data_IF_705996596546
#
_entry.id   IF_705996596546
#
_cell.length_a   1.000
_cell.length_b   1.000
_cell.length_c   1.000
_cell.angle_alpha   90.00
_cell.angle_beta   90.00
_cell.angle_gamma   90.00
#
_symmetry.space_group_name_H-M   'P 1'
#
loop_
_entity.id
_entity.type
_entity.pdbx_description
1 polymer ?
#
# COMPACT_ATOMS: atom_id res chain seq x y z
N UNK A 1 -13.95 -25.79 9.66
CA UNK A 1 -14.24 -25.83 11.37
C UNK A 1 -13.01 -24.30 11.30
N UNK A 2 -13.44 -23.29 11.95
CA UNK A 2 -12.37 -22.20 12.31
C UNK A 2 -13.46 -21.21 13.29
N UNK A 3 -13.25 -22.04 14.89
CA UNK A 3 -13.80 -21.00 15.35
C UNK A 3 -12.70 -21.16 16.72
N UNK A 4 -12.17 -20.09 17.06
CA UNK A 4 -11.12 -19.42 17.84
C UNK A 4 -10.50 -18.59 16.95
N UNK A 5 -11.45 -17.39 16.48
CA UNK A 5 -10.58 -16.02 16.38
C UNK A 5 -10.28 -15.35 17.74
N UNK A 6 -9.23 -15.19 18.21
CA UNK A 6 -9.00 -13.99 19.82
C UNK A 6 -9.39 -12.87 19.56
N UNK A 7 -10.95 -12.01 20.08
CA UNK A 7 -11.66 -11.24 19.78
C UNK A 7 -10.93 -10.09 20.21
N UNK A 8 -10.04 -9.79 21.22
CA UNK A 8 -9.13 -9.04 21.14
C UNK A 8 -8.39 -8.06 20.13
N UNK A 9 -7.72 -8.86 19.38
CA UNK A 9 -6.92 -8.41 18.48
C UNK A 9 -7.75 -8.00 17.17
N UNK A 10 -7.26 -7.03 16.84
CA UNK A 10 -7.99 -6.64 14.84
C UNK A 10 -7.42 -7.28 14.40
N UNK A 11 -8.78 -7.53 13.58
CA UNK A 11 -7.98 -8.69 12.48
C UNK A 11 -7.33 -8.25 11.10
N UNK A 12 -6.01 -8.70 11.23
CA UNK A 12 -5.12 -8.43 10.21
C UNK A 12 -5.03 -9.29 8.86
N UNK A 13 -4.92 -8.20 8.04
CA UNK A 13 -4.01 -8.86 6.78
C UNK A 13 -2.61 -9.57 7.06
N UNK A 14 -2.17 -10.38 6.15
CA UNK A 14 -0.96 -11.21 6.51
C UNK A 14 -0.07 -9.34 5.54
N UNK A 15 1.07 -9.33 6.55
CA UNK A 15 1.81 -8.29 5.43
C UNK A 15 2.73 -8.83 4.59
N UNK A 16 2.22 -8.49 2.73
CA UNK A 16 3.16 -8.88 2.08
C UNK A 16 2.76 -8.23 0.23
N UNK A 17 3.28 -8.57 -0.87
CA UNK A 17 2.43 -8.07 -1.94
C UNK A 17 0.90 -8.92 -2.02
N UNK A 18 0.08 -8.01 -2.57
CA UNK A 18 -1.47 -8.48 -3.36
C UNK A 18 -1.04 -8.51 -4.87
N UNK A 19 -1.85 -9.33 -5.53
CA UNK A 19 -2.24 -9.08 -7.03
C UNK A 19 -3.89 -8.89 -7.14
N UNK A 20 -4.13 -7.42 -7.52
CA UNK A 20 -5.29 -7.19 -7.93
C UNK A 20 -5.34 -7.03 -9.16
N UNK A 21 -6.48 -7.89 -10.21
CA UNK A 21 -6.80 -7.79 -11.38
C UNK A 21 -5.43 -7.79 -12.30
N UNK A 22 -4.80 -8.65 -12.40
CA UNK A 22 -3.69 -9.88 -12.85
C UNK A 22 -2.58 -8.62 -13.02
N UNK A 23 -2.28 -7.88 -12.11
CA UNK A 23 -1.06 -6.74 -12.72
C UNK A 23 0.20 -7.34 -13.22
N UNK A 24 0.45 -6.52 -14.34
CA UNK A 24 1.44 -6.98 -14.68
C UNK A 24 2.54 -5.76 -14.46
N UNK A 25 3.84 -5.57 -15.12
CA UNK A 25 5.15 -5.42 -14.88
C UNK A 25 4.65 -3.77 -15.26
N UNK A 26 3.97 -3.31 -15.48
CA UNK A 26 3.78 -1.55 -15.62
C UNK A 26 2.25 -1.29 -14.41
N UNK A 27 1.61 -1.79 -14.06
CA UNK A 27 1.32 -1.48 -13.38
C UNK A 27 1.48 -1.03 -12.19
N UNK A 28 0.35 0.04 -11.48
CA UNK A 28 0.73 0.92 -10.27
C UNK A 28 1.05 0.22 -8.88
N UNK A 29 1.81 0.62 -8.09
CA UNK A 29 2.71 0.18 -7.17
C UNK A 29 1.69 0.84 -5.56
N UNK A 30 1.12 0.49 -5.24
CA UNK A 30 0.45 1.33 -4.12
C UNK A 30 1.08 0.90 -2.56
N UNK A 31 1.15 0.60 -1.41
CA UNK A 31 1.37 0.87 -0.08
C UNK A 31 -0.24 0.54 0.69
N UNK A 32 -0.37 -0.04 1.42
CA UNK A 32 -1.23 0.81 3.05
C UNK A 32 -0.94 -0.30 4.21
N UNK A 33 -1.49 -0.08 5.09
CA UNK A 33 -1.19 -1.35 6.63
C UNK A 33 -2.71 -2.37 6.47
N UNK A 34 -1.58 -3.30 7.61
CA UNK A 34 -2.15 -4.87 7.64
C UNK A 34 -3.60 -4.92 8.04
N UNK A 35 -3.89 -3.40 8.42
CA UNK A 35 -5.38 -3.37 9.53
C UNK A 35 -6.23 -3.74 8.31
N UNK A 36 -7.72 -4.66 8.83
CA UNK A 36 -8.08 -5.66 7.71
C UNK A 36 -9.36 -4.32 6.94
N UNK A 37 -9.73 -3.74 7.83
CA UNK A 37 -10.83 -2.32 7.03
C UNK A 37 -10.25 -2.26 6.14
N UNK A 38 -9.16 -1.35 6.55
CA UNK A 38 -8.06 -0.61 5.60
C UNK A 38 -7.68 -0.82 4.49
N UNK A 39 -6.74 -2.61 4.53
CA UNK A 39 -6.97 -2.84 3.29
C UNK A 39 -7.53 -3.15 1.85
N UNK A 40 -9.19 -3.55 3.29
CA UNK A 40 -10.45 -3.93 2.17
C UNK A 40 -11.04 -2.50 1.62
N UNK A 41 -10.74 -1.87 2.06
CA UNK A 41 -11.28 -0.19 1.81
C UNK A 41 -10.11 -0.01 0.27
N UNK A 42 -8.63 -0.20 0.17
CA UNK A 42 -8.22 0.05 -0.83
C UNK A 42 -8.21 -0.94 -2.27
N UNK A 43 -8.27 -2.54 -1.50
CA UNK A 43 -8.48 -3.36 -2.48
C UNK A 43 -9.62 -3.61 -3.23
N UNK A 44 -10.66 -3.19 -2.80
CA UNK A 44 -11.78 -3.32 -3.20
C UNK A 44 -12.36 -2.13 -4.51
N UNK A 45 -11.62 -0.75 -4.08
CA UNK A 45 -11.83 0.57 -5.00
C UNK A 45 -11.12 -0.26 -6.37
N UNK A 46 -9.63 -0.74 -5.93
CA UNK A 46 -9.18 -1.09 -7.08
C UNK A 46 -9.66 -2.43 -7.71
N UNK A 47 -9.74 -3.37 -7.04
CA UNK A 47 -10.73 -4.59 -7.59
C UNK A 47 -11.88 -4.26 -8.63
N UNK A 48 -13.13 -3.30 -7.99
CA UNK A 48 -13.98 -2.19 -8.52
C UNK A 48 -14.30 -1.68 -9.74
N UNK A 49 -12.49 -1.30 -9.81
CA UNK A 49 -12.32 -0.62 -11.16
C UNK A 49 -12.20 -0.80 -12.18
N UNK A 50 -11.72 -2.23 -12.14
CA UNK A 50 -11.39 -3.20 -13.26
C UNK A 50 -9.35 -2.89 -13.39
N UNK A 51 -9.07 -2.24 -12.42
CA UNK A 51 -7.71 -1.50 -13.21
C UNK A 51 -6.99 -2.85 -12.71
N UNK A 52 -5.30 -2.86 -12.96
CA UNK A 52 -4.39 -3.83 -12.84
C UNK A 52 -3.67 -2.84 -11.10
N UNK A 53 -3.34 -3.50 -10.63
CA UNK A 53 -2.80 -3.01 -8.99
C UNK A 53 -1.83 -3.86 -8.27
N UNK A 54 -0.62 -3.82 -8.32
CA UNK A 54 -0.02 -4.09 -6.85
C UNK A 54 0.08 -3.33 -5.56
N UNK A 55 -0.60 -4.58 -4.72
CA UNK A 55 -0.85 -3.59 -3.26
C UNK A 55 0.19 -4.05 -2.62
N UNK A 56 0.92 -3.42 -1.97
CA UNK A 56 1.92 -3.94 -0.46
C UNK A 56 1.54 -3.78 0.65
N UNK A 57 1.17 -4.46 1.33
CA UNK A 57 0.56 -4.46 3.07
C UNK A 57 1.49 -4.48 3.57
N UNK A 58 2.19 -3.02 4.50
CA UNK A 58 2.95 -3.33 5.33
C UNK A 58 2.19 -3.58 6.77
N UNK A 59 3.87 -4.08 7.57
CA UNK A 59 3.17 -4.46 9.02
C UNK A 59 3.35 -3.55 10.29
N UNK A 60 1.79 -2.99 9.92
CA UNK A 60 1.56 -1.48 10.70
C UNK A 60 0.80 -2.21 12.25
N UNK A 61 1.06 -3.40 12.75
CA UNK A 61 0.34 -4.18 13.95
C UNK A 61 -1.02 -3.93 14.01
N UNK A 62 -1.95 -4.02 12.69
CA UNK A 62 -2.97 -4.31 12.35
C UNK A 62 -4.08 -2.64 12.30
N UNK A 63 -3.09 -1.44 12.73
CA UNK A 63 -3.28 -0.15 12.86
C UNK A 63 -3.83 0.48 11.50
N UNK A 64 -4.92 1.21 11.78
CA UNK A 64 -4.95 2.47 10.27
C UNK A 64 -4.27 3.03 9.88
N UNK A 65 -4.10 3.65 8.80
CA UNK A 65 -2.77 4.68 8.22
C UNK A 65 -2.69 6.09 9.13
N UNK A 66 -3.14 6.57 9.68
CA UNK A 66 -3.14 7.30 10.38
C UNK A 66 -2.76 6.80 11.73
N UNK A 67 -3.84 5.89 12.59
CA UNK A 67 -3.31 5.57 13.75
C UNK A 67 -1.49 5.23 13.85
N UNK A 68 -1.26 4.26 12.78
CA UNK A 68 -0.02 3.65 12.72
C UNK A 68 1.21 4.48 12.57
N UNK A 69 1.07 5.35 11.40
CA UNK A 69 1.83 6.88 11.37
C UNK A 69 2.14 7.57 12.35
N UNK A 70 0.96 7.68 13.56
CA UNK A 70 1.25 8.58 14.88
C UNK A 70 1.94 7.72 15.71
N UNK A 71 1.35 6.48 15.51
CA UNK A 71 2.17 5.39 16.55
C UNK A 71 3.81 4.96 16.17
N UNK A 72 4.18 5.82 15.50
CA UNK A 72 5.68 5.33 14.35
C UNK A 72 5.48 3.96 14.04
N UNK A 73 4.45 3.20 13.53
CA UNK A 73 4.40 2.00 13.07
C UNK A 73 4.20 1.92 11.71
N UNK A 74 4.06 3.18 10.97
CA UNK A 74 3.77 3.39 9.46
C UNK A 74 4.78 4.72 9.14
N UNK A 75 6.06 4.32 9.08
CA UNK A 75 7.04 5.59 8.57
C UNK A 75 7.45 5.11 7.45
N UNK A 76 8.87 5.79 7.30
CA UNK A 76 9.51 6.07 6.10
C UNK A 76 9.93 4.55 5.74
N UNK A 77 10.63 4.36 7.26
CA UNK A 77 11.52 2.88 6.64
C UNK A 77 11.02 2.15 6.67
N UNK A 78 9.85 1.97 7.17
CA UNK A 78 8.64 0.57 7.37
C UNK A 78 8.08 0.28 6.14
N UNK A 79 8.01 1.39 5.46
CA UNK A 79 7.58 1.26 3.90
C UNK A 79 8.35 1.01 3.28
N UNK A 80 9.61 1.54 2.91
CA UNK A 80 10.76 1.31 2.30
C UNK A 80 11.29 -0.30 2.65
N UNK A 81 11.04 -0.38 3.88
CA UNK A 81 11.69 -2.24 4.08
C UNK A 81 10.87 -2.69 3.49
N UNK A 82 9.33 -2.53 3.18
CA UNK A 82 8.31 -3.45 2.56
C UNK A 82 8.25 -4.03 1.39
N UNK A 83 8.76 -2.34 0.38
CA UNK A 83 8.92 -2.35 -0.63
C UNK A 83 10.60 -3.48 -1.30
N UNK A 84 11.17 -3.36 -0.37
CA UNK A 84 12.71 -3.95 -0.43
C UNK A 84 12.55 -5.64 -0.15
N UNK A 85 11.50 -6.04 0.86
CA UNK A 85 11.39 -6.97 1.12
C UNK A 85 10.37 -8.14 0.43
N UNK A 86 9.31 -7.24 -0.17
CA UNK A 86 7.90 -8.07 -1.02
C UNK A 86 8.65 -8.31 -2.11
N UNK A 87 9.62 -8.22 -2.55
CA UNK A 87 10.15 -8.75 -4.09
C UNK A 87 9.69 -7.91 -5.43
N UNK A 88 8.60 -6.91 -5.13
CA UNK A 88 8.31 -5.68 -5.92
C UNK A 88 9.03 -5.44 -6.93
N UNK A 89 9.93 -5.00 -6.70
CA UNK A 89 11.24 -4.89 -7.73
C UNK A 89 11.76 -5.61 -8.84
N UNK A 90 11.15 -7.17 -8.32
CA UNK A 90 11.63 -7.83 -9.57
C UNK A 90 10.31 -8.25 -10.81
N UNK A 91 9.10 -7.64 -10.38
CA UNK A 91 7.51 -7.84 -10.54
C UNK A 91 7.64 -6.45 -11.33
N UNK A 92 7.95 -5.87 -11.28
CA UNK A 92 7.67 -4.07 -12.34
C UNK A 92 9.06 -3.54 -12.92
N UNK A 93 8.73 -2.80 -14.31
CA UNK A 93 10.04 -2.52 -14.47
C UNK A 93 9.94 -0.74 -14.84
N UNK A 94 9.09 -0.28 -13.79
CA UNK A 94 9.04 1.37 -13.30
C UNK A 94 9.73 1.02 -11.48
N UNK A 95 10.07 2.27 -11.18
CA UNK A 95 10.35 2.51 -9.85
C UNK A 95 9.36 3.93 -9.13
N UNK A 96 8.15 3.19 -8.91
CA UNK A 96 7.48 4.35 -8.53
C UNK A 96 6.28 3.63 -7.96
N UNK A 97 5.99 4.60 -6.16
CA UNK A 97 5.30 3.77 -5.30
C UNK A 97 3.90 5.12 -5.09
N UNK A 98 3.22 4.44 -5.18
CA UNK A 98 1.75 5.64 -4.22
C UNK A 98 1.62 5.33 -2.79
N UNK A 99 1.77 6.39 -2.14
CA UNK A 99 1.87 6.37 -0.64
C UNK A 99 0.14 7.15 -0.20
N UNK A 100 -0.70 6.87 0.77
CA UNK A 100 -1.66 7.21 1.11
C UNK A 100 -1.49 8.70 1.54
N UNK A 101 -2.62 9.57 0.51
CA UNK A 101 -2.45 10.66 1.13
C UNK A 101 -2.52 11.21 2.65
N UNK A 102 -2.87 10.59 3.37
CA UNK A 102 -2.72 11.14 4.26
C UNK A 102 -1.57 10.72 4.87
N UNK A 103 -0.40 10.40 4.36
CA UNK A 103 1.29 10.48 4.83
C UNK A 103 2.05 11.45 4.18
N UNK A 104 1.19 12.00 3.29
CA UNK A 104 2.25 12.84 2.32
C UNK A 104 3.44 13.23 2.50
N UNK A 105 3.45 14.09 4.05
CA UNK A 105 4.85 14.15 4.57
C UNK A 105 5.79 13.47 4.61
N UNK A 106 5.17 12.12 4.32
CA UNK A 106 6.74 10.70 4.52
C UNK A 106 7.29 11.12 2.94
N UNK A 107 6.90 11.97 2.51
CA UNK A 107 7.12 11.23 0.96
C UNK A 107 9.13 11.96 0.69
N UNK A 108 9.60 12.81 1.33
CA UNK A 108 10.88 13.07 1.39
C UNK A 108 11.88 12.22 2.12
N UNK A 109 11.36 11.53 3.48
CA UNK A 109 12.21 10.57 3.99
C UNK A 109 11.90 9.41 2.99
N UNK A 110 10.77 8.99 2.21
CA UNK A 110 10.85 7.58 1.39
C UNK A 110 11.95 8.05 0.29
N UNK A 111 11.82 8.67 -0.27
CA UNK A 111 12.66 9.57 -1.35
C UNK A 111 14.20 9.11 -1.31
N UNK A 112 14.58 9.30 0.47
CA UNK A 112 15.76 9.14 1.01
C UNK A 112 15.98 7.73 1.34
N UNK A 113 15.04 6.53 1.77
CA UNK A 113 15.06 5.73 2.16
C UNK A 113 15.13 4.67 0.85
N UNK A 114 14.36 5.01 -0.27
CA UNK A 114 14.63 4.48 -1.54
C UNK A 114 14.98 5.40 -2.75
N UNK A 115 16.47 5.49 -2.91
CA UNK A 115 16.79 5.90 -3.48
C UNK A 115 16.75 5.50 -5.22
N UNK A 116 16.12 6.55 -6.14
CA UNK A 116 15.80 5.80 -7.60
C UNK A 116 13.86 5.74 -7.43
N UNK A 117 13.41 6.01 -6.42
CA UNK A 117 12.22 5.70 -6.56
C UNK A 117 11.35 7.31 -6.50
N UNK A 118 10.16 7.00 -7.20
CA UNK A 118 9.43 8.06 -7.48
C UNK A 118 8.55 8.08 -6.46
N UNK A 119 8.00 8.52 -5.41
CA UNK A 119 7.00 8.29 -4.40
C UNK A 119 5.91 9.38 -4.91
N UNK A 120 4.50 8.89 -5.36
CA UNK A 120 3.25 9.75 -5.40
C UNK A 120 2.93 9.73 -4.44
N UNK A 121 1.91 11.02 -4.24
CA UNK A 121 0.91 10.97 -3.41
C UNK A 121 -0.38 10.84 -3.80
N UNK A 122 -1.12 9.32 -3.12
CA UNK A 122 -2.33 9.04 -3.61
C UNK A 122 -3.82 9.96 -2.97
N UNK A 123 -4.60 9.60 -3.76
CA UNK A 123 -5.68 10.42 -2.50
C UNK A 123 -5.66 10.11 -1.36
N UNK A 124 -6.56 10.64 -0.45
CA UNK A 124 -6.72 10.48 0.96
C UNK A 124 -7.85 9.55 1.09
N UNK A 125 -8.84 9.48 0.54
CA UNK A 125 -9.58 8.31 0.66
C UNK A 125 -9.66 7.43 -0.69
N UNK A 126 -9.88 6.11 -0.09
CA UNK A 126 -9.65 4.92 -1.03
C UNK A 126 -11.19 5.08 -2.23
N UNK A 127 -12.02 5.30 -1.84
CA UNK A 127 -12.59 5.69 -3.20
C UNK A 127 -12.72 6.62 -4.52
N UNK A 128 -11.36 7.66 -4.14
CA UNK A 128 -10.85 8.47 -5.07
C UNK A 128 -9.50 7.54 -6.18
N UNK A 129 -9.08 6.32 -5.37
CA UNK A 129 -8.10 5.63 -6.13
C UNK A 129 -8.47 5.56 -7.40
N UNK A 130 -9.28 4.98 -8.16
CA UNK A 130 -9.74 4.44 -9.09
C UNK A 130 -9.75 5.88 -10.12
N UNK A 131 -10.20 6.69 -9.47
CA UNK A 131 -10.31 8.09 -10.17
C UNK A 131 -8.78 8.72 -10.44
N UNK A 132 -7.54 8.52 -10.25
CA UNK A 132 -5.91 8.62 -9.78
C UNK A 132 -5.66 8.01 -10.74
N UNK A 133 -5.67 6.71 -10.28
CA UNK A 133 -5.25 5.66 -11.49
C UNK A 133 -5.87 5.35 -12.84
N UNK A 134 -6.71 6.24 -13.13
CA UNK A 134 -7.06 6.39 -14.54
C UNK A 134 -5.79 7.29 -14.81
N UNK A 135 -5.32 8.11 -14.67
CA UNK A 135 -4.38 9.09 -14.74
C UNK A 135 -3.27 8.73 -14.50
N UNK A 136 -2.95 8.03 -13.86
CA UNK A 136 -1.57 7.24 -13.62
C UNK A 136 -1.10 6.42 -14.86
N UNK A 137 0.77 7.23 -14.72
CA UNK A 137 1.21 6.30 -15.67
C UNK A 137 2.73 5.84 -15.35
N UNK A 138 3.32 4.60 -15.93
CA UNK A 138 4.54 4.16 -15.26
C UNK A 138 5.42 5.21 -16.36
N UNK A 139 5.45 5.71 -17.20
CA UNK A 139 6.60 6.35 -18.30
C UNK A 139 5.99 7.90 -17.75
#
# INVERSE_FOLDING_TARGET
TNVYTNPHEPIKVLPGIYEINEPGPEAPVMVTTNFSITYFSVANEVDGSGLPGWLLVADAEGMSVLTAWAAGKFDAERIAKTVKTTGIEGKINHRKLIIPGHVAVLLGELEEELPGWEILVGPREAVDLPGFLKLWSPS
#
